data_IF_984386288207
#
_entry.id   IF_984386288207
#
_cell.length_a   1.000
_cell.length_b   1.000
_cell.length_c   1.000
_cell.angle_alpha   90.00
_cell.angle_beta   90.00
_cell.angle_gamma   90.00
#
_symmetry.space_group_name_H-M   'P 1'
#
loop_
_entity.id
_entity.type
_entity.pdbx_description
1 polymer ?
#
# COMPACT_ATOMS: atom_id res chain seq x y z
N UNK A 1 -5.97 29.14 18.38
CA UNK A 1 -4.64 28.42 18.09
C UNK A 1 -4.62 27.82 19.03
N UNK A 2 -4.56 26.76 19.40
CA UNK A 2 -4.47 25.99 20.55
C UNK A 2 -2.96 25.93 21.21
N UNK A 3 -2.66 26.86 22.55
CA UNK A 3 -1.67 26.48 23.29
C UNK A 3 -1.67 25.14 24.11
N UNK A 4 -1.26 24.29 23.13
CA UNK A 4 -1.54 22.73 23.89
C UNK A 4 0.07 23.09 24.83
N UNK A 5 -0.24 22.89 26.14
CA UNK A 5 0.54 23.17 27.12
C UNK A 5 1.95 21.83 27.14
N UNK A 6 2.63 22.83 25.94
CA UNK A 6 4.10 21.76 25.26
C UNK A 6 4.88 21.12 27.10
N UNK A 7 4.33 21.48 28.15
CA UNK A 7 5.07 20.66 29.05
C UNK A 7 4.93 19.31 29.91
N UNK A 8 3.36 18.83 29.23
CA UNK A 8 2.59 17.69 29.11
C UNK A 8 3.65 16.73 28.31
N UNK A 9 4.04 16.72 27.21
CA UNK A 9 4.56 15.85 25.96
C UNK A 9 5.75 15.17 26.53
N UNK A 10 5.43 13.99 26.33
CA UNK A 10 6.75 13.01 26.59
C UNK A 10 7.26 12.67 25.63
N UNK A 11 9.24 12.60 25.42
CA UNK A 11 9.99 12.79 24.63
C UNK A 11 9.66 11.68 23.55
N UNK A 12 8.87 10.68 23.68
CA UNK A 12 8.70 9.93 22.53
C UNK A 12 6.87 10.64 21.59
N UNK A 13 6.45 11.09 22.37
CA UNK A 13 5.14 11.92 21.70
C UNK A 13 5.67 12.79 20.73
N UNK A 14 6.82 13.32 21.22
CA UNK A 14 7.40 14.37 19.88
C UNK A 14 8.44 13.96 19.35
N UNK A 15 8.96 12.62 19.18
CA UNK A 15 9.84 11.90 18.29
C UNK A 15 8.50 11.31 17.34
N UNK A 16 7.76 11.18 17.58
CA UNK A 16 6.73 10.66 16.60
C UNK A 16 5.57 11.67 16.09
N UNK A 17 5.42 12.87 16.56
CA UNK A 17 4.95 13.74 15.59
C UNK A 17 6.05 14.18 14.90
N UNK A 18 7.27 14.93 15.12
CA UNK A 18 7.81 14.85 13.91
C UNK A 18 8.45 14.04 13.06
N UNK A 19 8.18 12.38 13.12
CA UNK A 19 8.58 11.19 12.25
C UNK A 19 7.38 11.23 11.06
N UNK A 20 6.65 11.64 11.77
CA UNK A 20 4.94 11.41 10.65
C UNK A 20 4.86 13.12 9.69
N UNK A 21 5.14 14.46 10.83
CA UNK A 21 5.21 15.33 9.78
C UNK A 21 6.29 15.59 8.74
N UNK A 22 7.54 15.02 9.00
CA UNK A 22 8.24 14.82 7.75
C UNK A 22 8.06 13.79 6.84
N UNK A 23 7.36 12.40 7.06
CA UNK A 23 6.76 11.46 6.69
C UNK A 23 5.63 12.11 5.41
N UNK A 24 4.93 12.51 6.20
CA UNK A 24 4.26 13.39 5.07
C UNK A 24 4.42 14.28 4.00
N UNK A 25 5.60 15.01 4.08
CA UNK A 25 6.72 15.63 3.02
C UNK A 25 6.95 14.95 2.17
N UNK A 26 7.24 13.35 2.58
CA UNK A 26 8.17 12.65 2.03
C UNK A 26 9.56 12.27 2.32
N UNK A 27 10.16 13.19 3.58
CA UNK A 27 11.18 12.76 4.06
C UNK A 27 11.31 12.19 5.11
N UNK A 28 12.53 11.62 5.32
CA UNK A 28 12.99 10.92 6.75
C UNK A 28 14.10 11.57 7.41
N UNK A 29 13.49 11.79 8.76
CA UNK A 29 14.07 12.37 10.02
C UNK A 29 14.93 11.46 10.83
N UNK A 30 16.00 11.59 10.69
CA UNK A 30 16.94 10.42 11.41
C UNK A 30 17.66 11.49 12.54
N UNK A 31 18.11 10.64 13.45
CA UNK A 31 18.77 10.57 14.57
C UNK A 31 18.17 11.90 15.66
N UNK A 32 17.04 11.57 15.65
CA UNK A 32 15.66 12.41 16.93
C UNK A 32 16.05 11.40 18.09
N UNK A 33 16.78 10.29 18.19
CA UNK A 33 16.45 9.18 19.30
C UNK A 33 17.86 9.49 20.24
N UNK A 34 18.43 10.28 19.07
CA UNK A 34 19.81 11.17 19.91
C UNK A 34 19.34 12.64 20.57
N UNK A 35 18.52 13.34 20.47
CA UNK A 35 18.03 14.80 21.05
C UNK A 35 17.28 14.45 22.24
N UNK A 36 17.97 15.04 22.94
CA UNK A 36 16.98 15.63 24.04
C UNK A 36 15.58 16.23 24.28
N UNK A 37 14.73 16.04 25.15
CA UNK A 37 13.16 16.61 24.93
C UNK A 37 13.37 17.89 24.93
N UNK A 38 14.09 18.83 25.41
CA UNK A 38 14.16 20.56 24.82
C UNK A 38 14.63 20.66 23.48
N UNK A 39 15.40 19.97 22.89
CA UNK A 39 15.76 19.80 21.24
C UNK A 39 14.89 20.05 20.50
N UNK A 40 13.93 18.42 20.64
CA UNK A 40 13.22 17.81 20.00
C UNK A 40 11.72 18.98 19.92
N UNK A 41 11.90 19.81 21.16
CA UNK A 41 10.69 20.93 21.47
C UNK A 41 11.01 22.17 20.25
N UNK A 42 12.50 22.64 20.35
CA UNK A 42 12.84 23.84 19.42
C UNK A 42 12.40 23.19 18.03
N UNK A 43 13.01 22.19 17.87
CA UNK A 43 12.84 21.36 16.06
C UNK A 43 11.57 21.65 15.95
N UNK A 44 10.38 21.14 16.86
CA UNK A 44 9.44 21.01 16.80
C UNK A 44 8.77 22.16 16.22
N UNK A 45 9.06 23.59 16.67
CA UNK A 45 8.39 24.52 17.21
C UNK A 45 8.89 25.30 15.69
N UNK A 46 10.57 24.81 15.70
CA UNK A 46 10.91 25.51 14.41
C UNK A 46 10.64 25.26 12.73
N UNK A 47 10.10 23.98 12.50
CA UNK A 47 9.56 23.32 11.99
C UNK A 47 7.85 23.22 11.47
N UNK A 48 7.00 23.76 12.28
CA UNK A 48 6.01 24.05 12.74
C UNK A 48 5.26 22.78 12.44
N UNK A 49 5.60 21.90 13.56
CA UNK A 49 5.54 20.40 13.29
C UNK A 49 4.10 20.29 14.57
N UNK A 50 2.62 19.93 13.98
CA UNK A 50 1.75 19.74 14.47
C UNK A 50 1.78 18.50 16.02
N UNK A 51 1.25 18.60 16.85
CA UNK A 51 1.25 17.82 17.70
C UNK A 51 0.17 16.51 17.63
N UNK A 52 0.55 15.21 17.16
CA UNK A 52 0.00 14.10 17.55
C UNK A 52 -0.50 13.27 18.09
N UNK A 53 -1.73 12.95 18.48
CA UNK A 53 -2.10 12.38 20.02
C UNK A 53 -1.40 10.73 19.42
N UNK A 54 -1.51 9.80 20.20
CA UNK A 54 -1.69 8.37 20.30
C UNK A 54 -2.73 7.76 19.50
N UNK A 55 -3.84 8.57 19.96
CA UNK A 55 -5.46 8.01 19.00
C UNK A 55 -4.74 8.33 17.67
N UNK A 56 -4.66 9.54 17.37
CA UNK A 56 -4.64 10.13 15.72
C UNK A 56 -3.59 8.99 15.33
N UNK A 57 -2.62 8.84 15.80
CA UNK A 57 -1.18 7.97 15.24
C UNK A 57 -1.80 6.46 15.25
N UNK A 58 -2.63 6.03 16.33
CA UNK A 58 -3.47 4.77 16.09
C UNK A 58 -4.62 4.50 14.67
N UNK A 59 -4.84 5.98 14.13
CA UNK A 59 -6.42 6.01 13.77
C UNK A 59 -4.93 6.33 12.02
N UNK A 60 -4.54 7.23 12.01
CA UNK A 60 -3.59 6.93 10.49
C UNK A 60 -2.98 5.34 10.38
N UNK A 61 -2.23 4.73 11.08
CA UNK A 61 -1.79 3.21 10.86
C UNK A 61 -3.42 2.33 10.68
N UNK A 62 -4.32 2.48 11.11
CA UNK A 62 -5.65 1.67 10.82
C UNK A 62 -6.34 2.22 9.52
N UNK A 63 -6.13 3.62 8.95
CA UNK A 63 -6.53 3.63 7.87
C UNK A 63 -5.54 3.11 6.50
N UNK A 64 -4.09 3.17 7.30
CA UNK A 64 -2.91 2.68 6.07
C UNK A 64 -3.22 1.12 6.01
N UNK A 65 -3.68 0.55 7.16
CA UNK A 65 -3.81 -1.08 6.89
C UNK A 65 -5.03 -1.09 6.46
N UNK A 66 -6.09 -0.43 6.33
CA UNK A 66 -6.90 -0.68 5.28
C UNK A 66 -7.63 -0.68 3.86
N UNK A 67 -6.82 0.56 3.90
CA UNK A 67 -6.46 1.02 2.49
C UNK A 67 -5.32 -0.43 2.22
N UNK A 68 -4.28 -0.48 2.46
CA UNK A 68 -3.68 -1.39 1.89
C UNK A 68 -4.81 -2.93 1.62
N UNK A 69 -5.69 -3.34 2.72
CA UNK A 69 -5.78 -4.48 2.24
C UNK A 69 -7.04 -4.80 1.81
N UNK A 70 -7.39 -3.36 1.61
CA UNK A 70 -8.76 -3.48 0.63
C UNK A 70 -7.99 -3.68 -0.81
N UNK A 71 -7.00 -2.92 -0.97
CA UNK A 71 -6.21 -2.84 -2.26
C UNK A 71 -5.95 -3.90 -2.59
N UNK A 72 -5.16 -4.75 -1.57
CA UNK A 72 -4.69 -5.88 -1.74
C UNK A 72 -5.97 -7.74 -2.00
N UNK A 73 -7.64 -7.05 -1.68
CA UNK A 73 -8.40 -7.48 -1.87
C UNK A 73 -8.96 -7.33 -3.93
N UNK A 74 -8.89 -6.26 -4.19
CA UNK A 74 -8.77 -5.89 -4.94
C UNK A 74 -8.17 -6.80 -6.49
N UNK A 75 -6.35 -6.31 -6.24
CA UNK A 75 -5.44 -6.63 -7.04
C UNK A 75 -5.43 -8.27 -7.13
N UNK A 76 -5.69 -9.02 -5.70
CA UNK A 76 -5.47 -10.16 -6.12
C UNK A 76 -6.88 -10.99 -6.88
N UNK A 77 -8.31 -10.62 -6.39
CA UNK A 77 -9.41 -11.00 -7.20
C UNK A 77 -8.89 -10.61 -8.37
N UNK A 78 -8.53 -9.59 -9.44
CA UNK A 78 -8.09 -9.52 -10.62
C UNK A 78 -6.93 -10.31 -11.03
N UNK A 79 -5.82 -10.46 -10.27
CA UNK A 79 -5.10 -11.77 -10.49
C UNK A 79 -5.44 -12.96 -10.69
N UNK A 80 -6.44 -13.55 -9.89
CA UNK A 80 -6.97 -14.90 -9.74
C UNK A 80 -7.96 -15.41 -10.38
N UNK A 81 -8.99 -14.02 -10.63
CA UNK A 81 -9.76 -14.85 -11.16
C UNK A 81 -10.20 -13.84 -12.65
N UNK A 82 -9.66 -12.41 -13.06
CA UNK A 82 -9.68 -11.67 -14.37
C UNK A 82 -11.47 -10.82 -14.12
N UNK A 83 -11.92 -10.77 -12.37
CA UNK A 83 -13.54 -10.75 -12.49
C UNK A 83 -13.72 -8.74 -12.46
N UNK A 84 -12.78 -8.36 -12.50
CA UNK A 84 -12.64 -6.96 -12.42
C UNK A 84 -12.42 -5.91 -13.86
N UNK A 85 -12.59 -5.33 -14.64
CA UNK A 85 -12.40 -4.60 -15.53
C UNK A 85 -10.96 -4.10 -15.24
N UNK A 86 -9.65 -3.80 -16.31
CA UNK A 86 -8.61 -3.70 -16.07
C UNK A 86 -8.39 -2.52 -15.73
N UNK A 87 -9.09 -1.37 -16.59
CA UNK A 87 -9.14 0.16 -16.21
C UNK A 87 -9.45 0.49 -15.14
N UNK A 88 -10.16 -0.33 -14.46
CA UNK A 88 -11.10 -0.14 -12.61
C UNK A 88 -9.92 -0.62 -12.03
N UNK A 89 -8.79 -1.40 -11.93
CA UNK A 89 -7.81 -1.52 -11.34
C UNK A 89 -6.44 -0.43 -11.67
N UNK A 90 -6.54 -0.60 -12.60
CA UNK A 90 -4.89 0.57 -13.89
C UNK A 90 -5.25 2.05 -12.85
N UNK A 91 -6.74 2.28 -12.55
CA UNK A 91 -7.32 3.86 -11.89
C UNK A 91 -7.11 3.64 -10.32
N UNK A 92 -6.52 2.79 -9.48
CA UNK A 92 -6.72 2.62 -8.39
C UNK A 92 -5.00 3.41 -7.84
N UNK A 93 -4.58 4.51 -7.72
CA UNK A 93 -3.45 4.96 -7.38
C UNK A 93 -3.52 5.70 -5.83
N UNK A 94 -2.30 6.31 -5.10
CA UNK A 94 -2.02 6.97 -4.15
C UNK A 94 -3.02 7.91 -3.56
N UNK A 95 -4.09 8.28 -4.41
CA UNK A 95 -5.40 9.82 -4.25
C UNK A 95 -6.54 8.74 -3.86
N UNK A 96 -7.22 7.38 -4.35
CA UNK A 96 -7.79 6.26 -4.06
C UNK A 96 -8.39 6.60 -2.36
N UNK A 97 -9.67 6.70 -2.74
CA UNK A 97 -9.93 6.68 -1.39
C UNK A 97 -10.41 5.30 -0.36
N UNK A 98 -10.56 5.18 0.81
CA UNK A 98 -11.11 3.75 1.11
C UNK A 98 -12.59 4.03 0.59
N UNK A 99 -13.42 4.96 0.65
CA UNK A 99 -14.63 4.33 0.21
C UNK A 99 -14.87 4.01 -1.29
N UNK A 100 -14.15 4.88 -2.31
CA UNK A 100 -14.11 4.15 -3.26
C UNK A 100 -13.57 3.26 -4.03
N UNK A 101 -12.09 2.34 -3.14
CA UNK A 101 -12.15 0.71 -3.10
C UNK A 101 -13.50 -0.25 -2.24
N UNK A 102 -13.94 0.50 -1.15
CA UNK A 102 -15.03 -0.36 -0.97
C UNK A 102 -16.15 -0.82 -1.97
N UNK A 103 -16.59 1.11 -2.74
CA UNK A 103 -17.86 0.99 -3.92
C UNK A 103 -17.59 -0.53 -4.89
N UNK A 104 -16.09 -0.51 -5.02
CA UNK A 104 -14.98 -1.24 -5.93
C UNK A 104 -15.89 -2.63 -5.69
N UNK A 105 -15.13 -2.88 -4.27
CA UNK A 105 -15.38 -4.24 -3.72
C UNK A 105 -16.93 -4.88 -3.51
N UNK A 106 -17.35 -3.83 -3.63
CA UNK A 106 -19.00 -4.01 -3.40
C UNK A 106 -19.57 -4.46 -4.91
N UNK A 107 -19.53 -3.54 -5.51
CA UNK A 107 -19.58 -3.97 -7.36
C UNK A 107 -19.79 -5.13 -7.70
N UNK A 108 -18.05 -5.25 -7.83
CA UNK A 108 -17.86 -6.69 -8.34
C UNK A 108 -17.80 -7.90 -7.13
N UNK A 109 -18.06 -7.91 -5.91
CA UNK A 109 -18.34 -9.32 -4.55
C UNK A 109 -17.27 -9.97 -4.99
N UNK A 110 -16.23 -8.88 -4.38
CA UNK A 110 -14.60 -9.13 -4.21
C UNK A 110 -14.90 -9.86 -3.38
N UNK A 111 -14.02 -10.61 -2.92
CA UNK A 111 -13.57 -11.44 -1.19
C UNK A 111 -12.22 -11.54 -1.33
N UNK A 112 -11.84 -11.63 0.11
CA UNK A 112 -10.91 -11.48 0.58
C UNK A 112 -10.49 -13.38 0.12
N UNK A 113 -9.72 -13.74 0.25
CA UNK A 113 -9.06 -15.36 0.71
C UNK A 113 -7.76 -15.30 1.29
N UNK A 114 -7.53 -16.47 1.83
CA UNK A 114 -6.13 -16.59 2.99
C UNK A 114 -4.93 -16.52 2.05
N UNK A 115 -5.19 -17.57 0.67
CA UNK A 115 -4.58 -17.54 -0.47
C UNK A 115 -3.91 -17.04 -0.95
N UNK A 116 -4.36 -15.63 -1.19
CA UNK A 116 -3.90 -13.75 -1.49
C UNK A 116 -2.83 -13.33 -0.94
N UNK A 117 -2.06 -13.74 0.21
CA UNK A 117 -0.73 -13.56 0.49
C UNK A 117 0.09 -13.82 -0.37
N UNK A 118 -0.22 -15.35 -0.77
CA UNK A 118 1.25 -16.03 -1.30
C UNK A 118 0.32 -16.05 -2.97
N UNK A 119 -0.38 -15.22 -3.66
CA UNK A 119 -0.67 -15.49 -4.70
C UNK A 119 -0.15 -14.86 -5.94
N UNK A 120 0.40 -12.95 -5.51
CA UNK A 120 0.52 -12.56 -6.51
C UNK A 120 2.31 -12.97 -6.88
N UNK A 121 3.04 -13.73 -6.08
CA UNK A 121 4.35 -13.79 -6.34
C UNK A 121 4.58 -15.73 -6.53
N UNK A 122 3.12 -16.26 -6.46
CA UNK A 122 3.11 -17.59 -7.21
C UNK A 122 2.79 -17.33 -8.70
N UNK A 123 1.65 -16.11 -8.97
CA UNK A 123 1.50 -15.47 -10.35
C UNK A 123 2.28 -15.14 -10.85
N UNK A 124 3.35 -14.28 -10.88
CA UNK A 124 4.76 -13.73 -11.11
C UNK A 124 5.62 -14.50 -11.31
N UNK A 125 6.02 -15.62 -10.85
CA UNK A 125 7.30 -16.87 -11.03
C UNK A 125 6.48 -17.35 -11.79
N UNK A 126 4.96 -18.12 -12.14
CA UNK A 126 4.58 -18.72 -13.40
C UNK A 126 4.71 -17.87 -15.03
N UNK A 127 4.36 -16.49 -14.34
CA UNK A 127 4.25 -15.79 -15.77
C UNK A 127 5.86 -15.26 -16.22
N UNK A 128 6.68 -15.66 -15.35
CA UNK A 128 8.47 -15.45 -15.76
C UNK A 128 9.12 -16.70 -16.29
N UNK A 129 8.63 -17.83 -15.56
CA UNK A 129 8.61 -19.14 -16.04
C UNK A 129 8.59 -19.21 -17.91
N UNK A 130 6.80 -18.60 -18.08
CA UNK A 130 6.18 -18.61 -19.17
C UNK A 130 6.82 -17.50 -20.22
N UNK A 131 7.43 -16.36 -19.92
CA UNK A 131 7.85 -15.67 -20.16
C UNK A 131 9.14 -15.86 -21.06
N UNK A 132 9.94 -16.79 -20.45
CA UNK A 132 11.46 -17.01 -20.62
C UNK A 132 11.02 -18.08 -21.14
N UNK A 133 10.38 -19.01 -21.28
CA UNK A 133 9.96 -20.04 -22.32
C UNK A 133 9.52 -19.59 -23.74
N UNK A 134 8.86 -18.32 -23.77
CA UNK A 134 8.18 -17.72 -24.89
C UNK A 134 9.99 -17.12 -26.12
N UNK A 135 10.53 -16.75 -25.13
CA UNK A 135 12.13 -16.08 -25.43
C UNK A 135 13.23 -16.99 -25.62
N UNK A 136 13.19 -18.41 -25.35
CA UNK A 136 13.71 -18.81 -25.80
C UNK A 136 13.65 -19.76 -27.03
N UNK A 137 11.93 -20.14 -27.14
CA UNK A 137 11.15 -20.69 -28.55
C UNK A 137 10.96 -20.01 -29.12
N UNK A 138 11.53 -18.78 -29.49
CA UNK A 138 10.92 -17.84 -30.24
C UNK A 138 9.53 -17.39 -30.55
N UNK A 139 8.85 -17.83 -29.81
CA UNK A 139 7.21 -18.26 -29.14
C UNK A 139 6.89 -16.26 -28.76
N UNK A 140 5.62 -15.81 -29.63
CA UNK A 140 5.05 -14.94 -29.00
C UNK A 140 4.67 -14.68 -27.71
N UNK A 141 4.82 -14.07 -26.69
CA UNK A 141 3.76 -14.02 -25.32
C UNK A 141 2.45 -13.41 -25.45
N UNK A 142 1.60 -14.25 -25.57
CA UNK A 142 0.11 -14.15 -25.83
C UNK A 142 -0.63 -13.85 -24.28
N UNK A 143 -0.06 -14.01 -23.31
CA UNK A 143 -0.40 -13.10 -21.82
C UNK A 143 -1.44 -11.35 -21.71
N UNK A 144 -2.46 -11.28 -22.48
CA UNK A 144 -2.67 -9.62 -21.90
C UNK A 144 -2.36 -9.22 -20.52
N UNK A 145 -2.56 -10.14 -19.68
CA UNK A 145 -2.31 -9.59 -18.23
C UNK A 145 -1.91 -10.84 -17.62
N UNK A 146 -0.84 -10.33 -16.35
CA UNK A 146 -0.02 -11.15 -15.66
C UNK A 146 -1.04 -11.93 -14.58
N UNK A 147 -1.91 -12.57 -15.07
CA UNK A 147 -2.97 -13.03 -13.64
C UNK A 147 -3.58 -14.42 -14.50
N UNK A 148 -3.66 -15.62 -13.43
CA UNK A 148 -4.15 -16.87 -13.31
C UNK A 148 -4.75 -17.09 -14.91
N UNK A 149 -5.94 -16.66 -15.48
CA UNK A 149 -6.87 -17.03 -16.29
C UNK A 149 -6.02 -16.75 -18.14
N UNK A 150 -5.32 -15.87 -17.60
CA UNK A 150 -4.18 -15.06 -19.04
C UNK A 150 -2.92 -16.21 -19.27
N UNK A 151 -2.45 -16.85 -18.15
CA UNK A 151 -1.58 -17.42 -18.39
C UNK A 151 -2.02 -18.98 -18.64
N UNK A 152 -2.99 -19.27 -18.16
CA UNK A 152 -3.74 -20.87 -18.33
C UNK A 152 -3.81 -20.63 -19.93
N UNK A 153 -4.52 -19.41 -20.18
CA UNK A 153 -5.07 -19.69 -21.20
C UNK A 153 -3.69 -19.37 -22.91
N UNK A 154 -2.89 -18.87 -22.16
CA UNK A 154 -1.55 -18.99 -22.98
C UNK A 154 -1.06 -20.14 -22.89
N UNK A 155 -1.24 -20.82 -22.22
CA UNK A 155 -0.39 -22.32 -22.10
C UNK A 155 -0.65 -23.25 -22.62
N UNK A 156 -2.50 -23.24 -22.49
CA UNK A 156 -3.16 -23.91 -23.52
C UNK A 156 -3.48 -24.21 -25.25
N UNK A 157 -2.12 -23.27 -25.64
CA UNK A 157 -2.24 -23.01 -26.73
C UNK A 157 -0.96 -23.18 -27.31
N UNK A 158 -0.18 -23.55 -26.16
CA UNK A 158 1.07 -24.21 -26.62
C UNK A 158 1.32 -26.19 -26.70
N UNK A 159 0.61 -26.73 -25.69
CA UNK A 159 0.09 -27.59 -25.25
C UNK A 159 -0.92 -27.91 -26.25
#
# INVERSE_FOLDING_TARGET
>A
MAEINNQRLTRIDLINSIKIHFLNKGLLCQNLDKMTKNKLLEFAIENEVDFITKEQLKNEIIDIETYNSMRDVIYCNFIKYENIPYEVVSNIDTNTTIEEMQIIIDKYNLKYEDNFKNMKDLIFNIYKSYKTYCENSSLKNECSYITLPSIIKALKKIV
#
